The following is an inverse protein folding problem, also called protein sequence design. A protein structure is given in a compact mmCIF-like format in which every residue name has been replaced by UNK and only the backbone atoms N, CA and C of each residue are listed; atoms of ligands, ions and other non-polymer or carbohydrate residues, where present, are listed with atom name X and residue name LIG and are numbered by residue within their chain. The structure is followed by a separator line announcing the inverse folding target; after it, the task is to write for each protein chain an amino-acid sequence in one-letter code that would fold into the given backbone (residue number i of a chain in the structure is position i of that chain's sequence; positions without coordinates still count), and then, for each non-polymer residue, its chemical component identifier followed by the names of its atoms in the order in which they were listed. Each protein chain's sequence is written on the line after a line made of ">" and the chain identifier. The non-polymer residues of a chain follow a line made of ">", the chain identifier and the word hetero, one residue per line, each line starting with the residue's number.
data_IF_467997501664
#
_entry.id   IF_467997501664
#
_cell.length_a   1.000
_cell.length_b   1.000
_cell.length_c   1.000
_cell.angle_alpha   90.00
_cell.angle_beta   90.00
_cell.angle_gamma   90.00
#
_symmetry.space_group_name_H-M   'P 1'
#
loop_
_entity.id
_entity.type
_entity.pdbx_description
1 polymer ?
#
# COMPACT_ATOMS: atom_id res chain seq x y z
N UNK A 1 -11.74 -19.85 -20.89
CA UNK A 1 -11.46 -21.49 -20.44
C UNK A 1 -12.58 -21.77 -19.39
N UNK A 2 -12.34 -21.24 -17.67
CA UNK A 2 -12.77 -22.63 -16.71
C UNK A 2 -14.96 -21.59 -16.68
N UNK A 3 -15.07 -20.21 -17.19
CA UNK A 3 -16.14 -19.84 -17.60
C UNK A 3 -16.89 -20.60 -18.56
N UNK A 4 -16.69 -21.17 -19.43
CA UNK A 4 -17.61 -21.64 -20.27
C UNK A 4 -18.31 -23.00 -20.35
N UNK A 5 -17.52 -23.69 -19.79
CA UNK A 5 -17.58 -25.14 -18.86
C UNK A 5 -18.18 -25.50 -17.50
N UNK A 6 -18.86 -24.55 -17.02
CA UNK A 6 -19.40 -24.11 -15.72
C UNK A 6 -21.69 -24.42 -16.18
N UNK A 7 -22.20 -25.43 -15.28
CA UNK A 7 -23.17 -25.12 -15.29
C UNK A 7 -23.99 -23.72 -14.42
N UNK A 8 -25.05 -23.47 -15.33
CA UNK A 8 -25.80 -21.99 -14.98
C UNK A 8 -25.77 -21.44 -13.60
N UNK A 9 -26.20 -22.54 -12.59
CA UNK A 9 -25.94 -21.74 -11.00
C UNK A 9 -24.68 -21.76 -10.68
N UNK A 10 -24.09 -22.69 -10.90
CA UNK A 10 -22.35 -22.30 -10.28
C UNK A 10 -21.66 -21.14 -11.07
N UNK A 11 -22.16 -21.01 -12.01
CA UNK A 11 -21.39 -19.95 -12.79
C UNK A 11 -21.71 -18.23 -12.08
N UNK A 12 -23.32 -18.09 -11.42
CA UNK A 12 -23.68 -17.07 -10.70
C UNK A 12 -23.65 -17.27 -9.44
N UNK A 13 -22.76 -18.48 -8.70
CA UNK A 13 -22.47 -18.51 -7.42
C UNK A 13 -20.71 -17.76 -7.67
N UNK A 14 -20.03 -18.29 -8.50
CA UNK A 14 -18.55 -18.10 -8.44
C UNK A 14 -18.50 -16.17 -9.27
N UNK A 15 -19.55 -15.99 -10.08
CA UNK A 15 -19.60 -14.49 -9.92
C UNK A 15 -20.29 -13.65 -8.84
N UNK A 16 -21.03 -14.10 -8.19
CA UNK A 16 -21.03 -13.81 -6.66
C UNK A 16 -19.98 -13.64 -5.57
N UNK A 17 -19.84 -14.68 -5.53
CA UNK A 17 -18.20 -14.76 -4.99
C UNK A 17 -17.30 -14.04 -5.43
N UNK A 18 -16.64 -13.71 -6.60
CA UNK A 18 -15.84 -13.10 -7.25
C UNK A 18 -15.96 -11.15 -6.86
N UNK A 19 -17.23 -11.17 -6.86
CA UNK A 19 -17.88 -9.72 -6.74
C UNK A 19 -17.62 -9.18 -5.28
N UNK A 20 -18.22 -9.91 -4.31
CA UNK A 20 -17.94 -10.59 -2.76
C UNK A 20 -16.06 -9.98 -1.85
N UNK A 21 -15.42 -11.21 -2.92
CA UNK A 21 -14.13 -10.53 -2.54
C UNK A 21 -13.41 -10.12 -2.76
N UNK A 22 -14.25 -8.72 -4.21
CA UNK A 22 -13.45 -7.67 -4.68
C UNK A 22 -13.80 -6.45 -3.70
N UNK A 23 -15.11 -6.77 -3.14
CA UNK A 23 -15.80 -5.84 -1.77
C UNK A 23 -14.94 -5.70 -1.10
N UNK A 24 -14.81 -7.23 -0.33
CA UNK A 24 -14.18 -7.15 1.04
C UNK A 24 -12.80 -6.44 0.76
N UNK A 25 -12.33 -6.93 -0.19
CA UNK A 25 -10.88 -5.91 -0.55
C UNK A 25 -10.72 -4.35 -0.37
N UNK A 26 -11.84 -3.48 -1.51
CA UNK A 26 -11.88 -2.38 -1.74
C UNK A 26 -12.86 -1.83 0.27
N UNK A 27 -13.42 -2.29 0.68
CA UNK A 27 -14.02 -1.54 1.80
C UNK A 27 -13.03 -1.83 2.62
N UNK A 28 -12.11 -2.66 2.69
CA UNK A 28 -11.24 -2.50 3.77
C UNK A 28 -9.90 -1.38 3.65
N UNK A 29 -9.30 -1.21 2.17
CA UNK A 29 -8.54 -0.13 1.80
C UNK A 29 -9.35 1.54 1.73
N UNK A 30 -10.67 1.65 1.63
CA UNK A 30 -11.02 2.30 1.75
C UNK A 30 -11.35 3.13 3.11
N UNK A 31 -11.56 2.10 4.15
CA UNK A 31 -11.87 1.70 5.53
C UNK A 31 -10.03 2.40 6.24
N UNK A 32 -9.75 1.85 5.90
CA UNK A 32 -8.48 2.28 6.28
C UNK A 32 -8.10 3.74 5.86
N UNK A 33 -8.10 4.03 4.85
CA UNK A 33 -7.59 4.92 4.17
C UNK A 33 -8.72 6.73 4.65
N UNK A 34 -9.66 5.75 5.20
CA UNK A 34 -11.02 7.18 5.74
C UNK A 34 -10.12 7.23 6.82
N UNK A 35 -9.80 5.93 7.52
CA UNK A 35 -9.50 6.00 9.19
C UNK A 35 -8.17 6.93 9.20
N UNK A 36 -7.26 6.53 8.40
CA UNK A 36 -5.96 7.38 8.34
C UNK A 36 -5.97 8.96 8.10
N UNK A 37 -6.73 9.82 7.14
CA UNK A 37 -7.23 10.28 7.35
C UNK A 37 -7.72 11.29 8.23
N UNK A 38 -9.16 10.45 9.13
CA UNK A 38 -9.90 10.62 10.28
C UNK A 38 -8.73 11.50 11.31
N UNK A 39 -8.05 9.93 11.34
CA UNK A 39 -6.91 10.40 12.77
C UNK A 39 -5.77 10.80 12.37
N UNK A 40 -4.95 11.06 11.38
CA UNK A 40 -3.90 11.21 11.07
C UNK A 40 -3.58 12.44 10.63
N UNK A 41 -4.67 13.11 10.04
CA UNK A 41 -5.11 14.36 9.62
C UNK A 41 -5.90 15.20 10.58
N UNK A 42 -6.84 14.72 10.09
CA UNK A 42 -8.27 15.33 10.47
C UNK A 42 -8.00 16.30 11.55
N UNK A 43 -8.07 15.05 12.80
CA UNK A 43 -8.32 15.11 14.42
C UNK A 43 -6.78 15.71 14.65
N UNK A 44 -5.66 14.98 13.94
CA UNK A 44 -4.32 15.66 14.67
C UNK A 44 -3.94 17.36 14.06
N UNK A 45 -4.78 17.54 13.16
CA UNK A 45 -4.22 18.78 12.49
C UNK A 45 -4.86 20.32 12.70
N UNK A 46 -6.10 19.51 12.03
CA UNK A 46 -7.47 20.55 11.57
C UNK A 46 -8.52 20.81 12.85
N UNK A 47 -8.82 19.67 13.14
CA UNK A 47 -9.63 19.79 14.34
C UNK A 47 -8.95 18.40 15.98
N UNK A 48 -8.33 19.13 16.86
CA UNK A 48 -7.76 18.15 17.80
C UNK A 48 -8.86 17.88 19.35
N UNK A 49 -9.76 18.36 18.98
CA UNK A 49 -11.36 18.31 20.15
C UNK A 49 -12.03 17.77 19.06
N UNK A 50 -12.43 16.98 17.96
CA UNK A 50 -13.37 16.42 17.01
C UNK A 50 -13.68 15.54 18.26
N UNK A 51 -15.29 15.09 18.16
CA UNK A 51 -16.06 14.47 19.10
C UNK A 51 -16.18 13.09 18.26
N UNK A 52 -16.29 11.87 18.76
CA UNK A 52 -16.48 10.95 18.35
C UNK A 52 -17.60 10.72 17.20
N UNK A 53 -19.18 11.18 17.26
CA UNK A 53 -19.73 11.42 15.88
C UNK A 53 -19.05 12.12 14.68
N UNK A 54 -18.59 13.34 14.93
CA UNK A 54 -18.07 14.13 14.24
C UNK A 54 -16.88 13.48 13.62
N UNK A 55 -15.75 12.52 13.97
CA UNK A 55 -15.00 11.56 13.47
C UNK A 55 -15.34 10.58 12.60
N UNK A 56 -16.73 9.86 13.08
CA UNK A 56 -17.58 8.83 12.13
C UNK A 56 -17.97 9.76 10.85
N UNK A 57 -18.68 10.99 10.91
CA UNK A 57 -19.59 11.51 10.33
C UNK A 57 -18.05 11.78 8.54
N UNK A 58 -16.90 12.70 9.88
CA UNK A 58 -15.85 12.92 8.82
C UNK A 58 -15.39 11.84 8.15
N UNK A 59 -15.36 10.05 8.77
CA UNK A 59 -14.94 9.05 8.09
C UNK A 59 -15.59 8.89 7.17
N UNK A 60 -17.08 9.03 6.86
CA UNK A 60 -18.13 8.31 5.98
C UNK A 60 -17.70 9.35 4.80
N UNK A 61 -17.46 10.69 4.95
CA UNK A 61 -17.23 11.49 4.09
C UNK A 61 -16.12 11.66 3.00
N UNK A 62 -14.60 10.82 4.03
CA UNK A 62 -13.78 10.88 3.02
C UNK A 62 -13.48 9.62 2.36
N UNK A 63 -14.66 8.15 3.37
CA UNK A 63 -14.83 6.76 2.02
C UNK A 63 -15.06 7.18 0.84
N UNK A 64 -16.38 8.41 0.99
CA UNK A 64 -16.81 9.10 -0.64
C UNK A 64 -15.70 9.23 -1.19
N UNK A 65 -15.26 10.26 -0.62
CA UNK A 65 -13.99 11.07 -1.23
C UNK A 65 -13.41 10.43 -2.31
N UNK A 66 -12.71 8.94 -1.52
CA UNK A 66 -11.60 8.23 -1.92
C UNK A 66 -12.72 7.34 -2.93
N UNK A 67 -12.93 6.65 -2.86
CA UNK A 67 -14.29 6.13 -3.31
C UNK A 67 -14.17 6.37 -5.05
N UNK A 68 -14.46 7.85 -4.88
CA UNK A 68 -14.91 8.59 -6.56
C UNK A 68 -13.40 9.00 -6.94
N UNK A 69 -12.10 9.20 -6.20
CA UNK A 69 -10.97 9.45 -6.80
C UNK A 69 -9.98 7.92 -7.15
N UNK A 70 -10.39 6.69 -6.15
CA UNK A 70 -10.13 5.66 -7.07
C UNK A 70 -10.60 5.24 -8.25
N UNK A 71 -12.17 5.33 -8.12
CA UNK A 71 -12.97 5.06 -9.72
C UNK A 71 -12.09 5.94 -10.69
N UNK A 72 -11.93 7.71 -10.48
CA UNK A 72 -11.37 7.90 -11.48
C UNK A 72 -9.88 7.43 -11.84
N UNK A 73 -9.65 7.20 -11.12
CA UNK A 73 -8.39 6.86 -11.71
C UNK A 73 -7.87 5.48 -12.10
N UNK A 74 -9.18 4.82 -11.43
CA UNK A 74 -9.24 3.14 -12.50
C UNK A 74 -9.50 3.53 -13.96
N UNK A 75 -10.38 4.32 -14.13
CA UNK A 75 -10.92 4.75 -15.43
C UNK A 75 -9.33 5.24 -16.02
N UNK A 76 -8.63 5.92 -15.75
CA UNK A 76 -7.25 6.03 -16.41
C UNK A 76 -6.33 5.59 -16.31
N UNK A 77 -6.17 4.46 -15.77
CA UNK A 77 -5.31 2.94 -16.09
C UNK A 77 -5.38 2.61 -16.99
N UNK A 78 -3.98 3.05 -17.70
CA UNK A 78 -3.59 1.64 -18.63
C UNK A 78 -3.25 0.28 -18.74
N UNK A 79 -2.40 0.34 -17.47
CA UNK A 79 -1.73 -0.87 -17.30
C UNK A 79 -2.15 -1.10 -15.95
N UNK A 80 -3.45 -2.09 -15.24
CA UNK A 80 -3.13 -2.49 -14.55
C UNK A 80 -2.04 -3.32 -13.39
N UNK A 81 -1.24 -4.69 -14.32
CA UNK A 81 -0.43 -5.27 -13.80
C UNK A 81 1.44 -3.88 -13.69
N UNK A 82 1.17 -3.13 -14.37
CA UNK A 82 2.36 -1.71 -13.95
C UNK A 82 1.97 -1.42 -12.41
N UNK A 83 0.98 -0.88 -12.51
CA UNK A 83 0.49 -0.37 -11.22
C UNK A 83 0.54 -1.24 -9.91
N UNK A 84 0.30 -2.62 -10.21
CA UNK A 84 0.57 -3.75 -9.30
C UNK A 84 2.00 -3.95 -9.00
N UNK A 85 2.63 -4.09 -9.88
CA UNK A 85 4.41 -4.12 -9.77
C UNK A 85 4.95 -2.62 -9.24
N UNK A 86 4.56 -1.74 -9.35
CA UNK A 86 4.76 -0.13 -8.54
C UNK A 86 4.57 -0.26 -6.77
N UNK A 87 3.53 -1.09 -6.66
CA UNK A 87 3.11 -1.39 -5.04
C UNK A 87 3.59 -2.68 -4.45
N UNK A 88 3.92 -3.52 -5.62
CA UNK A 88 4.87 -4.71 -5.19
C UNK A 88 6.44 -4.04 -4.95
N UNK A 89 6.64 -3.33 -5.37
CA UNK A 89 8.09 -2.83 -5.48
C UNK A 89 8.49 -2.35 -4.21
N UNK A 90 7.50 -1.13 -4.12
CA UNK A 90 7.28 -0.22 -2.38
C UNK A 90 7.29 -1.41 -1.38
N UNK A 91 6.54 -2.52 -1.70
CA UNK A 91 5.65 -3.49 -0.46
C UNK A 91 7.25 -3.88 -0.36
N UNK A 92 7.88 -4.60 -0.95
CA UNK A 92 8.95 -5.52 -0.72
C UNK A 92 10.27 -5.05 -0.01
N UNK A 93 10.64 -3.81 -0.20
CA UNK A 93 11.22 -3.05 0.10
C UNK A 93 11.21 -2.56 1.56
N UNK A 94 10.24 -2.74 1.98
CA UNK A 94 9.75 -2.44 3.60
C UNK A 94 9.11 -3.51 4.28
N UNK A 95 9.27 -4.21 3.56
CA UNK A 95 8.71 -5.80 4.51
C UNK A 95 9.91 -6.91 5.58
N UNK A 96 11.11 -6.39 4.63
CA UNK A 96 11.66 -6.86 6.27
C UNK A 96 12.29 -6.21 7.38
N UNK A 97 12.00 -4.54 6.88
CA UNK A 97 11.62 -3.95 8.63
C UNK A 97 10.62 -4.16 9.24
N UNK A 98 9.45 -3.96 8.71
CA UNK A 98 8.24 -4.25 9.61
C UNK A 98 8.35 -5.57 9.96
N UNK A 99 8.94 -6.68 9.49
CA UNK A 99 9.05 -7.94 10.03
C UNK A 99 10.15 -7.98 11.38
N UNK A 100 11.21 -7.45 11.07
CA UNK A 100 12.45 -7.32 11.82
C UNK A 100 12.55 -6.36 13.21
N UNK A 101 11.71 -5.27 13.31
CA UNK A 101 11.02 -4.38 14.24
C UNK A 101 10.82 -5.10 15.35
N UNK A 102 10.39 -6.23 15.17
CA UNK A 102 9.41 -7.11 16.29
C UNK A 102 10.70 -7.56 17.18
N UNK A 103 11.54 -8.22 16.58
CA UNK A 103 12.80 -8.91 17.05
C UNK A 103 14.37 -8.07 16.74
N UNK A 104 14.31 -7.21 16.25
CA UNK A 104 15.79 -5.98 16.64
C UNK A 104 15.71 -5.45 17.07
N UNK A 105 15.76 -4.47 18.53
CA UNK A 105 15.99 -3.31 19.33
C UNK A 105 16.60 -2.32 18.32
N UNK A 106 17.50 -2.32 17.84
CA UNK A 106 18.01 -1.23 17.19
C UNK A 106 16.96 -0.53 15.95
N UNK A 107 15.89 -1.29 15.46
CA UNK A 107 14.86 -0.66 14.60
C UNK A 107 14.33 0.69 14.79
N UNK A 108 14.35 1.92 14.81
CA UNK A 108 13.98 2.88 15.12
C UNK A 108 13.40 3.39 14.19
N UNK A 109 12.58 4.76 14.24
CA UNK A 109 11.79 5.62 13.45
C UNK A 109 12.74 6.42 12.45
N UNK A 110 13.44 6.53 12.69
CA UNK A 110 14.35 6.79 11.87
C UNK A 110 15.13 6.01 10.86
N UNK A 111 15.15 4.80 10.91
CA UNK A 111 15.17 3.44 9.96
C UNK A 111 14.05 3.14 9.20
N UNK A 112 12.67 3.38 10.11
CA UNK A 112 11.64 3.02 9.16
C UNK A 112 11.37 3.83 8.25
N UNK A 113 11.64 5.36 8.47
CA UNK A 113 11.32 6.20 7.74
C UNK A 113 12.13 6.34 6.46
N UNK A 114 13.46 5.78 6.79
CA UNK A 114 14.64 5.51 5.78
C UNK A 114 14.53 4.66 4.40
N UNK A 115 13.94 3.53 5.43
CA UNK A 115 13.40 2.19 4.44
C UNK A 115 11.78 3.19 3.94
N UNK A 116 11.03 3.28 4.25
CA UNK A 116 9.50 3.65 3.44
C UNK A 116 10.50 4.44 2.36
N UNK A 117 11.05 5.68 2.34
CA UNK A 117 11.40 6.75 1.53
C UNK A 117 12.55 6.23 0.42
N UNK A 118 13.71 5.63 0.67
CA UNK A 118 14.12 4.57 -0.03
C UNK A 118 13.47 3.60 -0.94
N UNK A 119 12.78 2.92 -0.70
CA UNK A 119 12.02 1.92 -1.18
C UNK A 119 10.92 2.59 -2.07
N UNK A 120 10.30 3.87 -1.79
CA UNK A 120 9.75 4.63 -2.79
C UNK A 120 10.41 4.81 -3.71
N UNK A 121 11.51 5.71 -3.66
CA UNK A 121 12.58 6.26 -4.73
C UNK A 121 12.75 5.07 -5.61
N UNK A 122 13.13 3.87 -4.97
CA UNK A 122 14.05 2.78 -5.64
C UNK A 122 12.95 2.42 -6.65
N UNK A 123 11.53 2.18 -6.13
CA UNK A 123 10.50 1.68 -7.22
C UNK A 123 10.15 2.77 -8.02
N UNK A 124 10.10 4.13 -7.85
CA UNK A 124 9.79 5.14 -9.03
C UNK A 124 11.16 5.13 -10.11
N UNK A 125 12.47 5.19 -9.70
CA UNK A 125 13.73 4.80 -10.28
C UNK A 125 13.28 3.62 -11.24
N UNK A 126 13.06 2.35 -10.40
CA UNK A 126 12.95 1.66 -11.53
C UNK A 126 11.85 1.62 -12.46
N UNK A 127 10.57 1.99 -11.92
CA UNK A 127 9.65 2.50 -12.92
C UNK A 127 9.83 3.21 -13.78
N UNK A 128 10.57 4.27 -13.77
CA UNK A 128 10.30 5.22 -14.94
C UNK A 128 11.86 5.57 -15.85
N UNK A 129 12.94 5.14 -14.97
CA UNK A 129 14.16 5.25 -15.71
C UNK A 129 14.62 3.95 -16.37
N UNK A 130 14.26 2.82 -15.66
CA UNK A 130 15.27 1.42 -16.00
C UNK A 130 13.87 0.61 -16.42
N UNK A 131 13.06 0.75 -17.38
CA UNK A 131 11.85 0.20 -17.47
C UNK A 131 11.86 -1.23 -18.20
N UNK A 132 13.11 -1.21 -19.52
CA UNK A 132 13.32 -2.35 -19.80
C UNK A 132 14.29 -3.36 -19.75
N UNK A 133 15.35 -2.92 -19.06
CA UNK A 133 16.43 -3.52 -19.38
C UNK A 133 16.36 -3.89 -18.31
N UNK A 134 15.67 -4.47 -17.35
CA UNK A 134 16.43 -5.59 -15.86
C UNK A 134 14.76 -6.18 -15.61
N UNK A 135 15.00 -7.67 -15.50
CA UNK A 135 13.96 -8.59 -15.21
C UNK A 135 13.09 -8.54 -14.04
N UNK A 136 11.88 -8.13 -13.90
CA UNK A 136 10.90 -8.08 -12.49
C UNK A 136 11.37 -8.64 -11.36
N UNK A 137 11.82 -9.54 -11.38
CA UNK A 137 12.45 -10.19 -10.49
C UNK A 137 13.78 -9.69 -10.17
N UNK A 138 14.60 -9.30 -10.50
CA UNK A 138 15.99 -9.07 -10.32
C UNK A 138 15.61 -7.28 -9.67
N UNK A 139 14.72 -6.46 -9.69
CA UNK A 139 14.36 -5.39 -10.01
C UNK A 139 13.73 -5.37 -8.17
N UNK A 140 12.97 -6.72 -8.25
CA UNK A 140 12.38 -6.91 -6.38
C UNK A 140 13.89 -7.04 -5.45
N UNK A 141 14.75 -7.75 -6.17
CA UNK A 141 15.64 -8.46 -5.29
C UNK A 141 16.70 -7.04 -5.49
N UNK A 142 16.97 -6.60 -5.69
CA UNK A 142 17.85 -5.30 -5.82
C UNK A 142 17.13 -4.26 -4.78
N UNK A 143 15.77 -3.82 -5.47
CA UNK A 143 15.02 -2.34 -4.65
C UNK A 143 14.84 -3.11 -3.06
N UNK A 144 14.78 -4.78 -2.90
CA UNK A 144 15.02 -4.95 -1.20
C UNK A 144 16.66 -4.78 -0.34
N UNK A 145 17.36 -5.10 -1.29
CA UNK A 145 18.84 -5.09 -1.26
C UNK A 145 19.12 -4.02 -1.04
N UNK A 146 18.82 -2.46 -1.50
CA UNK A 146 19.24 -1.07 -1.52
C UNK A 146 18.87 -0.60 -0.30
N UNK A 147 17.22 -1.01 -0.09
CA UNK A 147 16.22 -0.93 0.95
C UNK A 147 16.99 -1.44 2.13
N UNK A 148 17.12 -2.43 2.24
CA UNK A 148 17.63 -3.03 3.12
C UNK A 148 19.09 -2.70 4.10
N UNK A 149 20.08 -2.37 3.18
CA UNK A 149 21.31 -1.70 3.12
C UNK A 149 21.14 -0.11 3.95
N UNK A 150 20.18 0.63 3.08
CA UNK A 150 20.02 1.82 3.75
C UNK A 150 19.71 1.75 5.10
N UNK A 151 18.31 1.12 5.45
CA UNK A 151 17.72 1.14 6.42
C UNK A 151 18.82 0.27 7.33
N UNK A 152 19.37 0.00 7.63
CA UNK A 152 20.16 -1.10 8.60
C UNK A 152 21.26 -0.25 8.79
N UNK A 153 22.27 0.82 8.28
CA UNK A 153 23.05 1.49 7.93
C UNK A 153 22.22 2.77 9.54
N UNK A 154 21.14 3.34 9.20
CA UNK A 154 20.52 4.09 9.94
C UNK A 154 19.80 3.21 11.13
N UNK A 155 19.74 2.47 10.88
CA UNK A 155 19.28 1.48 12.49
C UNK A 155 20.76 1.41 13.39
N UNK A 156 21.70 1.21 12.74
CA UNK A 156 22.85 0.89 13.26
C UNK A 156 23.59 2.39 13.89
N UNK A 157 23.75 3.34 12.77
CA UNK A 157 24.64 4.66 13.46
C UNK A 157 23.47 5.92 14.00
N UNK A 158 22.35 5.78 13.17
CA UNK A 158 21.46 6.83 14.03
C UNK A 158 21.22 6.42 15.36
N UNK A 159 20.28 7.34 15.53
CA UNK A 159 20.21 7.70 17.77
C UNK A 159 19.57 6.41 18.23
N UNK A 160 19.98 6.41 19.44
CA UNK A 160 19.45 5.45 20.17
C UNK A 160 18.61 6.05 20.78
N UNK A 161 16.70 5.05 19.96
CA UNK A 161 16.05 5.80 20.92
C UNK A 161 15.66 4.13 21.43
#
# INVERSE_FOLDING_TARGET
>A
MMLQFMPSGLLGLLLAALIAAFMSTLSTHLNWGASYLVNDVYRRFLRTEASDEEQVMVGRIMTVILMVLAALLALALEDALAAFNIILQIGAGTGLIFILRWFWWRVNAAAEITAMLVSFLVAVYFQFIHSTDVPDHRRLLWGVGITTVAWVLVAIFGPRT
#
